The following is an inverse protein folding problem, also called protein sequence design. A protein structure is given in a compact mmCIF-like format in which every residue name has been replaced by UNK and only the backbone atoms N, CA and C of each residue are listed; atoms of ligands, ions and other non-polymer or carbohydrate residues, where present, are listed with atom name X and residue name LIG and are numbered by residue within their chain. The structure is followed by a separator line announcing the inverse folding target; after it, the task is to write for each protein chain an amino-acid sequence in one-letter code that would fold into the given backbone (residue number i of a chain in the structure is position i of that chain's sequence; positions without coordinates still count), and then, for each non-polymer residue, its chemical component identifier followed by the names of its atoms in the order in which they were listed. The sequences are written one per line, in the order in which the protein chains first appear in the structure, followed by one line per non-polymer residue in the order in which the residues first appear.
data_IF_528225378858
#
_entry.id   IF_528225378858
#
_cell.length_a   1.000
_cell.length_b   1.000
_cell.length_c   1.000
_cell.angle_alpha   90.00
_cell.angle_beta   90.00
_cell.angle_gamma   90.00
#
_symmetry.space_group_name_H-M   'P 1'
#
loop_
_entity.id
_entity.type
_entity.pdbx_description
1 polymer ?
#
# COMPACT_ATOMS: atom_id res chain seq x y z
N UNK A 1 -2.91 -9.38 14.99
CA UNK A 1 -3.74 -8.24 14.34
C UNK A 1 -4.05 -8.80 12.72
N UNK A 2 -5.21 -8.95 12.34
CA UNK A 2 -4.84 -8.82 10.81
C UNK A 2 -5.91 -7.35 10.25
N UNK A 3 -4.90 -7.09 9.41
CA UNK A 3 -5.67 -5.67 9.19
C UNK A 3 -5.24 -5.77 7.08
N UNK A 4 -6.27 -5.34 6.29
CA UNK A 4 -6.33 -4.86 4.99
C UNK A 4 -6.10 -3.06 5.05
N UNK A 5 -5.09 -2.43 4.53
CA UNK A 5 -5.22 -1.06 4.19
C UNK A 5 -5.34 -0.72 2.85
N UNK A 6 -6.62 0.31 2.37
CA UNK A 6 -6.44 0.23 1.31
C UNK A 6 -6.54 1.51 0.88
N UNK A 7 -6.13 1.65 -0.32
CA UNK A 7 -5.31 3.16 -1.04
C UNK A 7 -6.28 3.16 -2.11
N UNK A 8 -6.31 3.93 -2.88
CA UNK A 8 -6.82 4.15 -4.50
C UNK A 8 -5.67 4.44 -5.39
N UNK A 9 -4.85 5.38 -5.23
CA UNK A 9 -4.32 5.90 -6.06
C UNK A 9 -2.42 6.73 -5.71
N UNK A 10 -1.22 6.80 -5.89
CA UNK A 10 -0.38 7.11 -5.49
C UNK A 10 -0.01 7.90 -6.54
N UNK A 11 0.05 9.42 -6.27
CA UNK A 11 -0.04 10.62 -7.53
C UNK A 11 0.54 12.14 -6.69
N UNK A 12 1.46 12.68 -7.92
CA UNK A 12 1.39 13.99 -7.14
C UNK A 12 0.50 15.18 -7.37
N UNK A 13 -0.22 14.94 -7.90
CA UNK A 13 -1.52 15.86 -8.19
C UNK A 13 -2.85 15.44 -7.39
N UNK A 14 -3.28 16.17 -6.58
CA UNK A 14 -4.40 15.89 -5.54
C UNK A 14 -5.58 15.98 -6.43
N UNK A 15 -6.60 14.78 -5.78
CA UNK A 15 -7.76 14.51 -6.69
C UNK A 15 -8.50 15.54 -5.86
N UNK A 16 -9.65 16.09 -6.38
CA UNK A 16 -10.09 16.57 -5.39
C UNK A 16 -11.44 16.02 -4.79
N UNK A 17 -11.47 14.36 -5.12
CA UNK A 17 -12.67 14.16 -4.64
C UNK A 17 -11.83 13.21 -3.46
N UNK A 18 -10.75 13.45 -3.44
CA UNK A 18 -9.53 11.85 -2.09
C UNK A 18 -9.33 11.47 -3.00
N UNK A 19 -8.60 9.97 -2.46
CA UNK A 19 -8.17 8.57 -3.25
C UNK A 19 -6.78 8.92 -3.78
N UNK A 20 -5.76 9.86 -3.83
CA UNK A 20 -5.24 10.16 -4.37
C UNK A 20 -3.86 10.25 -3.19
N UNK A 21 -3.01 10.32 -2.68
CA UNK A 21 -1.75 10.36 -2.03
C UNK A 21 -0.38 10.97 -2.54
N UNK A 22 0.17 11.31 -2.21
CA UNK A 22 1.76 11.78 -2.48
C UNK A 22 2.49 10.59 -2.17
N UNK A 23 3.71 10.25 -2.98
CA UNK A 23 4.63 9.18 -3.04
C UNK A 23 5.21 9.57 -0.99
N UNK A 24 5.36 10.50 -1.34
CA UNK A 24 6.19 10.72 0.09
C UNK A 24 5.16 10.01 1.56
N UNK A 25 3.78 10.74 1.33
CA UNK A 25 3.16 10.30 2.61
C UNK A 25 3.06 9.16 2.34
N UNK A 26 2.37 8.31 1.46
CA UNK A 26 2.57 6.58 1.63
C UNK A 26 3.57 6.06 2.05
N UNK A 27 5.03 6.25 1.76
CA UNK A 27 6.16 6.50 2.19
C UNK A 27 6.47 6.48 3.54
N UNK A 28 6.11 7.72 4.26
CA UNK A 28 5.75 8.00 5.74
C UNK A 28 4.52 7.21 6.65
N UNK A 29 3.37 6.03 6.00
CA UNK A 29 2.30 5.53 6.16
C UNK A 29 3.13 4.12 6.62
N UNK A 30 3.73 3.76 5.25
CA UNK A 30 4.77 2.13 5.43
C UNK A 30 5.92 2.24 6.67
N UNK A 31 6.26 3.72 6.88
CA UNK A 31 7.68 3.79 7.99
C UNK A 31 6.58 3.66 9.36
N UNK A 32 5.50 4.43 9.50
CA UNK A 32 4.78 4.57 10.64
C UNK A 32 4.37 3.20 11.17
N UNK A 33 3.85 2.09 10.47
CA UNK A 33 3.55 1.14 10.29
C UNK A 33 4.51 0.09 11.01
N UNK A 34 5.65 0.09 10.33
CA UNK A 34 6.65 -0.52 10.24
C UNK A 34 7.46 -0.46 11.90
N UNK A 35 7.06 0.81 12.16
CA UNK A 35 7.87 1.69 13.67
C UNK A 35 7.09 1.10 14.45
N UNK A 36 5.60 0.54 14.23
CA UNK A 36 5.20 0.24 15.12
C UNK A 36 4.90 -1.25 15.27
N UNK A 37 5.76 -2.17 14.77
CA UNK A 37 6.45 -3.54 15.01
C UNK A 37 5.24 -4.16 13.69
N UNK A 38 4.38 -3.25 12.57
CA UNK A 38 3.53 -3.94 11.59
C UNK A 38 4.48 -4.81 10.62
N UNK A 39 3.62 -5.87 10.38
CA UNK A 39 4.48 -7.13 9.22
C UNK A 39 3.42 -7.09 8.30
N UNK A 40 4.53 -6.66 7.28
CA UNK A 40 3.64 -6.51 5.55
C UNK A 40 3.22 -8.27 5.02
N UNK A 41 2.39 -8.45 4.62
CA UNK A 41 2.42 -9.96 4.26
C UNK A 41 1.58 -9.71 3.17
N UNK A 42 1.82 -11.03 2.06
CA UNK A 42 0.86 -11.16 1.01
C UNK A 42 -0.82 -11.56 1.32
N UNK A 43 -1.38 -11.18 0.37
CA UNK A 43 -2.89 -11.63 0.46
C UNK A 43 -3.02 -13.39 0.78
N UNK A 44 -2.10 -14.13 -0.04
CA UNK A 44 -2.50 -15.66 0.51
C UNK A 44 -2.19 -15.98 1.79
N UNK A 45 -1.17 -15.03 2.29
CA UNK A 45 -0.33 -15.50 3.64
C UNK A 45 -1.52 -15.13 5.01
N UNK A 46 -2.33 -13.60 4.03
CA UNK A 46 -3.61 -13.42 5.09
C UNK A 46 -4.53 -14.39 5.38
N UNK A 47 -4.68 -15.22 3.96
CA UNK A 47 -6.13 -15.93 3.67
C UNK A 47 -5.61 -16.99 4.40
N UNK A 48 -4.31 -17.56 5.00
CA UNK A 48 -4.19 -18.86 5.30
C UNK A 48 -3.94 -18.64 6.91
N UNK A 49 -4.39 -17.20 7.31
CA UNK A 49 -4.66 -17.16 8.94
C UNK A 49 -3.11 -16.43 9.31
N UNK A 50 -1.83 -16.33 8.51
CA UNK A 50 -1.19 -15.74 9.00
C UNK A 50 -1.04 -14.08 9.60
N UNK A 51 -1.02 -13.50 10.89
CA UNK A 51 -0.99 -12.09 11.08
C UNK A 51 0.16 -10.84 10.65
N UNK A 52 -0.80 -9.79 10.09
CA UNK A 52 0.06 -8.48 9.09
C UNK A 52 -0.90 -7.81 8.52
N UNK A 53 -0.18 -7.02 7.84
CA UNK A 53 -0.76 -5.63 7.37
C UNK A 53 -0.62 -6.22 5.25
N UNK A 54 -1.74 -6.53 5.01
CA UNK A 54 -1.99 -6.03 3.58
C UNK A 54 -2.23 -5.03 3.30
N UNK A 55 -1.69 -4.42 1.89
CA UNK A 55 -1.28 -3.11 1.56
C UNK A 55 -2.46 -3.47 -0.06
N UNK A 56 -3.52 -2.91 0.04
CA UNK A 56 -4.35 -2.88 -1.55
C UNK A 56 -4.64 -1.49 -2.15
N UNK A 57 -4.61 -1.65 -3.34
CA UNK A 57 -5.01 -0.46 -4.31
C UNK A 57 -6.29 -1.14 -4.95
N UNK A 58 -7.22 0.17 -5.45
CA UNK A 58 -8.19 -0.09 -6.53
C UNK A 58 -7.81 0.68 -7.27
N UNK A 59 -8.96 0.57 -8.59
CA UNK A 59 -9.19 1.27 -9.56
C UNK A 59 -7.73 1.07 -10.30
N UNK A 60 -6.75 0.29 -10.51
CA UNK A 60 -5.58 0.20 -11.46
C UNK A 60 -5.45 1.50 -11.91
N UNK A 61 -5.09 2.31 -11.24
CA UNK A 61 -4.56 4.02 -11.90
C UNK A 61 -2.73 3.68 -12.44
N UNK A 62 -2.79 4.39 -13.27
CA UNK A 62 -1.78 4.41 -14.03
C UNK A 62 -0.20 4.57 -13.52
N UNK A 63 -0.46 5.70 -12.36
CA UNK A 63 0.67 6.52 -11.44
C UNK A 63 1.44 5.64 -10.74
N UNK A 64 0.26 3.91 -10.41
CA UNK A 64 0.75 3.04 -9.32
C UNK A 64 1.73 2.39 -10.41
N UNK A 65 2.20 2.37 -11.58
CA UNK A 65 3.45 1.66 -12.50
C UNK A 65 4.21 2.66 -12.31
N UNK A 66 3.97 4.27 -11.87
CA UNK A 66 5.09 4.84 -11.88
C UNK A 66 6.00 4.83 -10.46
N UNK A 67 4.84 4.96 -9.06
CA UNK A 67 5.79 5.19 -8.08
C UNK A 67 6.02 4.40 -7.43
N UNK A 68 4.85 2.99 -7.19
CA UNK A 68 5.02 1.52 -6.48
C UNK A 68 6.13 0.99 -6.23
N UNK A 69 6.51 0.70 -7.55
CA UNK A 69 7.76 -0.41 -8.28
C UNK A 69 8.88 0.09 -6.93
N UNK A 70 9.28 1.58 -6.89
CA UNK A 70 10.09 1.67 -6.04
C UNK A 70 10.09 1.69 -4.65
N UNK A 71 8.79 1.79 -4.19
CA UNK A 71 7.97 2.03 -2.68
C UNK A 71 8.06 0.11 -2.17
N UNK A 72 7.81 -0.51 -3.07
CA UNK A 72 7.96 -2.27 -3.11
C UNK A 72 8.86 -2.57 -2.69
N UNK A 73 9.97 -2.21 -3.65
CA UNK A 73 11.52 -2.74 -2.91
C UNK A 73 11.82 -2.14 -1.97
N UNK A 74 12.21 -0.29 -1.93
CA UNK A 74 12.18 -0.04 -0.10
C UNK A 74 12.05 -0.43 0.63
N UNK A 75 10.54 -1.13 1.05
CA UNK A 75 9.84 -1.23 2.57
C UNK A 75 9.18 -2.92 1.81
N UNK A 76 9.44 -3.60 1.02
CA UNK A 76 9.09 -5.37 0.83
C UNK A 76 8.29 -5.34 0.84
N UNK A 77 6.94 -4.47 0.35
CA UNK A 77 6.07 -5.18 0.81
C UNK A 77 4.99 -5.36 -0.73
N UNK A 78 4.16 -6.71 -0.40
CA UNK A 78 3.29 -6.90 -1.91
C UNK A 78 2.26 -6.76 -2.09
N UNK A 79 1.67 -5.88 -2.37
CA UNK A 79 0.55 -4.65 -2.33
C UNK A 79 -0.24 -5.93 -3.57
N UNK A 80 -1.77 -6.13 -3.31
CA UNK A 80 -2.58 -6.86 -3.93
C UNK A 80 -3.15 -5.29 -5.07
N UNK A 81 -3.44 -5.24 -6.59
CA UNK A 81 -4.32 -3.96 -6.68
C UNK A 81 -5.34 -5.29 -7.66
N UNK A 82 -6.50 -4.27 -7.60
CA UNK A 82 -7.49 -4.65 -8.28
C UNK A 82 -7.74 -3.40 -9.54
N UNK A 83 -7.83 -4.20 -10.39
CA UNK A 83 -8.28 -3.28 -11.86
C UNK A 83 -9.77 -3.26 -12.46
#
# INVERSE_FOLDING_TARGET
MRSILLYHNIGRTFSPFGGVIHPNIFRKHLLFLKKKGGKFINIEEWIYGKDGIVISFDDGFAELYQFLPSIIEDFNVRPLVFL
#
